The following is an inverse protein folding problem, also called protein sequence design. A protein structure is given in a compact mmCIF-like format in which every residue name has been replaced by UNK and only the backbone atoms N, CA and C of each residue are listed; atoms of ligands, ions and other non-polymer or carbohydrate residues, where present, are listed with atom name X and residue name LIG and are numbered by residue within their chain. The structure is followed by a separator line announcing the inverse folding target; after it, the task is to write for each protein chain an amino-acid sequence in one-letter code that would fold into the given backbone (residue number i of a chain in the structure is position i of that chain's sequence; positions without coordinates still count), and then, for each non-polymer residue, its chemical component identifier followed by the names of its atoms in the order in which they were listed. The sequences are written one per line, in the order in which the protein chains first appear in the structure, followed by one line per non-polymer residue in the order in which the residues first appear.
data_IF_036361276719
#
_entry.id   IF_036361276719
#
_cell.length_a   1.000
_cell.length_b   1.000
_cell.length_c   1.000
_cell.angle_alpha   90.00
_cell.angle_beta   90.00
_cell.angle_gamma   90.00
#
_symmetry.space_group_name_H-M   'P 1'
#
loop_
_entity.id
_entity.type
_entity.pdbx_description
1 polymer ?
#
# COMPACT_ATOMS: atom_id res chain seq x y z
N UNK A 1 3.82 -8.21 5.71
CA UNK A 1 2.82 -9.16 5.21
C UNK A 1 1.52 -8.76 4.69
N UNK A 2 1.03 -9.86 3.96
CA UNK A 2 -0.78 -9.20 3.46
C UNK A 2 -1.52 -10.03 3.90
N UNK A 3 -2.39 -9.72 4.57
CA UNK A 3 -3.72 -10.49 4.77
C UNK A 3 -4.65 -10.13 3.67
N UNK A 4 -5.00 -11.34 2.90
CA UNK A 4 -6.57 -11.48 1.72
C UNK A 4 -7.48 -12.14 1.77
N UNK A 5 -8.57 -11.24 2.17
CA UNK A 5 -9.85 -11.96 2.27
C UNK A 5 -10.69 -11.94 0.56
N UNK A 6 -11.58 -13.00 0.35
CA UNK A 6 -12.26 -12.94 -1.32
C UNK A 6 -13.49 -13.14 -0.98
N UNK A 7 -14.38 -12.68 -1.59
CA UNK A 7 -16.10 -12.98 -0.98
C UNK A 7 -16.74 -12.54 -2.95
N UNK A 8 -17.86 -13.49 -2.79
CA UNK A 8 -18.79 -13.80 -3.75
C UNK A 8 -18.48 -15.04 -4.68
N UNK A 9 -19.82 -15.48 -5.26
CA UNK A 9 -19.43 -16.73 -6.14
C UNK A 9 -18.39 -17.08 -6.23
N UNK A 10 -18.17 -16.06 -7.24
CA UNK A 10 -16.46 -16.15 -8.10
C UNK A 10 -14.82 -15.34 -7.47
N UNK A 11 -15.21 -15.30 -6.07
CA UNK A 11 -14.40 -14.51 -5.62
C UNK A 11 -13.60 -12.97 -6.10
N UNK A 12 -14.99 -12.33 -6.70
CA UNK A 12 -14.46 -11.05 -7.50
C UNK A 12 -14.36 -10.29 -6.78
N UNK A 13 -14.93 -10.33 -5.13
CA UNK A 13 -14.45 -9.31 -4.47
C UNK A 13 -13.05 -9.62 -3.94
N UNK A 14 -12.18 -8.56 -3.33
CA UNK A 14 -10.96 -9.09 -2.81
C UNK A 14 -10.61 -8.22 -1.73
N UNK A 15 -10.16 -7.70 -0.25
CA UNK A 15 -9.85 -7.11 0.46
C UNK A 15 -8.69 -7.58 1.04
N UNK A 16 -8.02 -6.69 1.54
CA UNK A 16 -6.32 -6.94 2.01
C UNK A 16 -6.22 -5.90 2.97
N UNK A 17 -5.24 -6.01 3.68
CA UNK A 17 -4.59 -5.49 4.85
C UNK A 17 -3.65 -5.66 4.73
N UNK A 18 -2.00 -4.99 5.38
CA UNK A 18 -0.97 -5.92 5.16
C UNK A 18 0.29 -4.55 5.97
N UNK A 19 1.35 -5.00 5.30
CA UNK A 19 2.42 -3.90 5.55
C UNK A 19 3.61 -4.41 4.61
N UNK A 20 3.82 -3.54 3.90
CA UNK A 20 5.14 -3.66 2.60
C UNK A 20 6.05 -2.80 3.66
N UNK A 21 7.34 -3.59 3.10
CA UNK A 21 8.34 -3.09 3.26
C UNK A 21 9.40 -2.21 2.01
N UNK A 22 9.13 -0.80 2.26
CA UNK A 22 9.82 -0.30 1.10
C UNK A 22 11.34 0.31 1.11
N UNK A 23 11.92 0.27 0.26
CA UNK A 23 13.79 1.35 0.84
C UNK A 23 13.07 2.28 -0.50
N UNK A 24 13.38 3.60 0.28
CA UNK A 24 12.76 5.00 -0.28
C UNK A 24 14.04 5.96 -0.09
N UNK A 25 14.31 6.09 -1.05
CA UNK A 25 15.36 7.20 -1.08
C UNK A 25 15.61 8.62 -1.79
N UNK A 26 15.73 9.33 -0.52
CA UNK A 26 15.31 10.95 -1.08
C UNK A 26 16.35 11.91 -1.43
N UNK A 27 16.42 13.04 -1.63
CA UNK A 27 17.62 14.08 -1.90
C UNK A 27 18.15 14.50 -0.42
N UNK A 28 17.65 14.38 0.62
CA UNK A 28 17.40 15.14 1.50
C UNK A 28 18.38 13.98 2.71
N UNK A 29 18.63 13.07 2.12
CA UNK A 29 19.16 11.86 2.75
C UNK A 29 20.55 11.27 2.03
N UNK A 30 20.83 12.12 0.97
CA UNK A 30 22.05 12.30 0.16
C UNK A 30 21.57 10.74 -0.14
N UNK A 31 20.31 10.21 -0.73
CA UNK A 31 19.96 8.85 -1.81
C UNK A 31 20.60 8.01 -0.89
N UNK A 32 21.03 8.14 0.50
CA UNK A 32 21.21 6.85 1.39
C UNK A 32 19.54 6.15 0.76
N UNK A 33 19.55 4.92 1.13
CA UNK A 33 18.55 3.67 1.09
C UNK A 33 17.90 3.72 2.22
N UNK A 34 17.01 4.43 3.03
CA UNK A 34 16.25 4.39 3.68
C UNK A 34 14.67 3.08 4.28
N UNK A 35 15.20 1.76 5.02
CA UNK A 35 14.10 1.27 4.78
C UNK A 35 12.71 1.39 5.73
N UNK A 36 11.25 1.74 5.19
CA UNK A 36 10.33 2.19 5.43
C UNK A 36 9.20 0.91 5.72
N UNK A 37 9.02 0.55 6.80
CA UNK A 37 7.30 -0.05 7.14
C UNK A 37 6.40 0.76 6.82
N UNK A 38 5.27 0.03 5.65
CA UNK A 38 4.30 1.16 5.45
C UNK A 38 3.47 0.31 5.34
N UNK A 39 1.72 0.38 6.54
CA UNK A 39 0.92 -0.40 6.26
C UNK A 39 0.24 0.06 4.86
N UNK A 40 -0.38 -1.14 4.57
CA UNK A 40 -0.85 -1.26 3.13
C UNK A 40 -2.67 -1.88 3.04
N UNK A 41 -3.31 -1.20 2.39
CA UNK A 41 -4.52 -1.49 2.41
C UNK A 41 -5.30 -1.37 1.10
N UNK A 42 -6.05 -2.55 0.56
CA UNK A 42 -6.88 -2.74 -0.80
C UNK A 42 -7.82 -3.26 -0.97
N UNK A 43 -8.58 -2.69 -1.92
CA UNK A 43 -9.54 -3.32 -2.24
C UNK A 43 -10.13 -3.50 -3.68
N UNK A 44 -10.67 -5.16 -4.15
CA UNK A 44 -10.54 -4.95 -5.24
C UNK A 44 -12.32 -5.12 -5.97
N UNK A 45 -12.26 -5.29 -7.40
CA UNK A 45 -13.10 -6.05 -7.98
C UNK A 45 -12.98 -6.25 -9.48
N UNK A 46 -13.13 -8.01 -9.55
CA UNK A 46 -12.18 -8.36 -10.62
C UNK A 46 -11.21 -8.36 -11.12
N UNK A 47 -10.97 -6.93 -12.55
CA UNK A 47 -9.68 -6.84 -12.72
C UNK A 47 -8.85 -5.75 -12.40
N UNK A 48 -10.28 -4.84 -11.15
CA UNK A 48 -9.34 -3.54 -10.74
C UNK A 48 -9.32 -3.78 -9.57
N UNK A 49 -8.12 -3.35 -8.85
CA UNK A 49 -7.80 -3.25 -7.37
C UNK A 49 -7.52 -1.82 -7.34
N UNK A 50 -8.15 -1.21 -6.19
CA UNK A 50 -7.60 0.40 -5.09
C UNK A 50 -6.62 -0.40 -4.05
N UNK A 51 -5.61 0.41 -3.86
CA UNK A 51 -4.54 -0.12 -2.74
C UNK A 51 -3.91 1.57 -2.45
N UNK A 52 -3.80 1.49 -1.05
CA UNK A 52 -4.16 2.80 -0.38
C UNK A 52 -2.46 1.91 0.51
N UNK A 53 -1.25 2.77 0.56
CA UNK A 53 0.05 2.95 1.68
C UNK A 53 -0.33 4.12 2.12
N UNK A 54 -0.11 4.16 3.40
CA UNK A 54 0.21 5.28 4.56
C UNK A 54 1.73 5.28 5.09
N UNK A 55 2.07 6.70 5.17
CA UNK A 55 3.17 6.72 5.87
C UNK A 55 3.22 7.88 6.94
N UNK A 56 3.49 6.93 7.82
CA UNK A 56 3.48 7.81 9.17
C UNK A 56 4.24 8.11 9.79
N UNK A 57 3.86 9.78 9.76
CA UNK A 57 4.92 11.09 10.62
C UNK A 57 5.02 11.27 11.50
N UNK A 58 6.81 11.75 11.73
CA UNK A 58 6.88 12.18 13.35
C UNK A 58 6.40 13.50 13.04
N UNK A 59 5.79 14.34 14.10
CA UNK A 59 5.64 16.04 13.98
C UNK A 59 6.00 16.63 12.77
N UNK A 60 5.16 17.29 12.22
CA UNK A 60 5.11 18.20 10.59
C UNK A 60 5.78 17.56 9.49
N UNK A 61 6.81 16.33 9.95
CA UNK A 61 6.95 15.84 8.60
C UNK A 61 6.00 14.14 8.51
N UNK A 62 5.44 14.00 6.90
CA UNK A 62 4.62 12.82 7.58
C UNK A 62 3.01 12.92 7.11
N UNK A 63 2.60 11.81 7.44
CA UNK A 63 1.37 11.88 7.59
C UNK A 63 0.10 11.95 5.80
N UNK A 64 1.09 10.65 4.57
CA UNK A 64 0.15 11.07 3.73
C UNK A 64 0.04 9.58 3.38
N UNK A 65 -1.32 9.46 3.01
CA UNK A 65 -1.53 8.78 2.42
C UNK A 65 -1.48 8.62 0.48
N UNK A 66 -0.61 7.44 0.20
CA UNK A 66 -0.77 7.02 -0.96
C UNK A 66 -1.65 6.16 -1.56
N UNK A 67 -3.14 6.49 -2.66
CA UNK A 67 -4.06 5.61 -2.98
C UNK A 67 -3.32 5.39 -4.36
N UNK A 68 -3.58 3.91 -5.18
CA UNK A 68 -3.36 3.88 -6.47
C UNK A 68 -3.87 2.52 -6.90
N UNK A 69 -4.67 3.01 -8.21
CA UNK A 69 -5.27 2.02 -8.92
C UNK A 69 -4.05 0.94 -9.35
N UNK A 70 -4.80 -0.37 -9.53
CA UNK A 70 -4.19 -1.45 -10.79
C UNK A 70 -5.00 -2.34 -11.01
N UNK A 71 -4.69 -2.27 -12.87
CA UNK A 71 -5.95 -2.96 -13.54
C UNK A 71 -4.87 -4.08 -14.17
N UNK A 72 -5.44 -5.33 -13.91
CA UNK A 72 -5.02 -6.86 -14.44
C UNK A 72 -5.33 -6.73 -15.42
N UNK A 73 -5.43 -6.70 -17.39
CA UNK A 73 -5.47 -7.12 -18.08
C UNK A 73 -5.05 -8.91 -18.68
#
# INVERSE_FOLDING_TARGET
RQWNWTAGDENQWRAGVGYTLGLTQRHEYAYIPVPLPLPLFGVGYRNVNVQAAYVPGIKNDGNVLFVFSRFSF
#
